data_IF_707968392562
#
_entry.id   IF_707968392562
#
_cell.length_a   1.000
_cell.length_b   1.000
_cell.length_c   1.000
_cell.angle_alpha   90.00
_cell.angle_beta   90.00
_cell.angle_gamma   90.00
#
_symmetry.space_group_name_H-M   'P 1'
#
loop_
_entity.id
_entity.type
_entity.pdbx_description
1 polymer ?
#
# COMPACT_ATOMS: atom_id res chain seq x y z
N UNK A 1 -26.52 -33.14 -17.96
CA UNK A 1 -25.65 -32.51 -17.18
C UNK A 1 -24.96 -33.31 -16.01
N UNK A 2 -23.50 -33.28 -16.13
CA UNK A 2 -23.23 -34.21 -15.11
C UNK A 2 -23.64 -33.95 -13.89
N UNK A 3 -23.71 -34.45 -12.85
CA UNK A 3 -24.66 -34.37 -11.41
C UNK A 3 -23.47 -33.28 -10.67
N UNK A 4 -22.45 -33.45 -10.94
CA UNK A 4 -21.30 -33.09 -10.07
C UNK A 4 -21.03 -31.51 -10.53
N UNK A 5 -21.32 -31.12 -12.10
CA UNK A 5 -21.34 -29.91 -12.57
C UNK A 5 -22.32 -29.04 -12.11
N UNK A 6 -23.14 -29.89 -11.93
CA UNK A 6 -24.84 -28.93 -11.43
C UNK A 6 -24.93 -28.66 -9.94
N UNK A 7 -23.90 -29.52 -9.13
CA UNK A 7 -23.40 -29.25 -8.03
C UNK A 7 -22.67 -27.99 -7.49
N UNK A 8 -21.65 -27.78 -8.50
CA UNK A 8 -20.69 -26.76 -8.20
C UNK A 8 -21.29 -25.65 -8.45
N UNK A 9 -22.05 -25.68 -10.23
CA UNK A 9 -22.80 -24.05 -10.62
C UNK A 9 -23.58 -23.95 -8.99
N UNK A 10 -24.33 -24.78 -8.71
CA UNK A 10 -25.80 -24.17 -7.43
C UNK A 10 -24.48 -23.47 -6.22
N UNK A 11 -23.58 -24.07 -5.26
CA UNK A 11 -22.32 -23.68 -4.52
C UNK A 11 -22.28 -22.20 -5.21
N UNK A 12 -21.37 -22.14 -6.73
CA UNK A 12 -21.09 -21.13 -7.29
C UNK A 12 -22.32 -19.98 -6.82
N UNK A 13 -23.45 -20.49 -7.19
CA UNK A 13 -24.51 -19.47 -7.05
C UNK A 13 -25.04 -18.39 -6.25
N UNK A 14 -24.80 -19.80 -5.06
CA UNK A 14 -24.74 -19.30 -3.24
C UNK A 14 -23.93 -18.53 -2.97
N UNK A 15 -22.45 -18.84 -3.45
CA UNK A 15 -21.30 -17.82 -2.76
C UNK A 15 -21.78 -16.92 -3.58
N UNK A 16 -22.34 -16.64 -5.01
CA UNK A 16 -22.31 -15.23 -5.32
C UNK A 16 -23.41 -14.33 -4.64
N UNK A 17 -24.45 -15.14 -4.47
CA UNK A 17 -25.36 -14.56 -3.45
C UNK A 17 -24.97 -14.23 -2.01
N UNK A 18 -23.91 -14.61 -1.11
CA UNK A 18 -23.82 -14.28 -0.09
C UNK A 18 -23.08 -13.41 0.22
N UNK A 19 -22.45 -13.67 -0.90
CA UNK A 19 -21.49 -12.17 -1.10
C UNK A 19 -21.86 -10.72 -1.49
N UNK A 20 -22.90 -11.31 -2.91
CA UNK A 20 -23.84 -9.86 -3.10
C UNK A 20 -24.62 -9.37 -1.64
N UNK A 21 -25.30 -10.32 -0.87
CA UNK A 21 -26.17 -9.66 0.54
C UNK A 21 -25.01 -9.17 1.29
N UNK A 22 -23.71 -9.84 1.31
CA UNK A 22 -22.89 -8.73 2.78
C UNK A 22 -22.22 -7.52 2.00
N UNK A 23 -22.24 -7.79 0.69
CA UNK A 23 -22.03 -6.46 0.22
C UNK A 23 -23.18 -5.06 0.47
N UNK A 24 -24.34 -5.46 0.17
CA UNK A 24 -25.60 -5.07 0.25
C UNK A 24 -25.96 -4.45 1.81
N UNK A 25 -25.71 -4.69 2.44
CA UNK A 25 -25.71 -5.21 3.80
C UNK A 25 -25.06 -4.26 4.30
N UNK A 26 -23.55 -4.23 3.71
CA UNK A 26 -22.13 -2.81 3.84
C UNK A 26 -23.10 -1.39 2.93
N UNK A 27 -23.76 -1.51 2.42
CA UNK A 27 -24.49 -0.05 2.17
C UNK A 27 -23.87 0.12 0.43
N UNK A 28 -23.32 -0.80 -0.07
CA UNK A 28 -22.93 -1.55 -1.58
C UNK A 28 -24.03 -1.69 -2.21
N UNK A 29 -24.12 -1.07 -3.27
CA UNK A 29 -25.16 -1.22 -4.48
C UNK A 29 -24.62 -2.48 -5.76
N UNK A 30 -25.16 -3.64 -5.45
CA UNK A 30 -25.10 -4.66 -6.45
C UNK A 30 -26.38 -5.04 -6.95
N UNK A 31 -26.85 -5.39 -8.15
CA UNK A 31 -28.33 -5.85 -8.75
C UNK A 31 -28.18 -7.40 -8.54
N UNK A 32 -28.86 -8.31 -8.77
CA UNK A 32 -28.97 -9.16 -9.54
C UNK A 32 -28.13 -9.73 -10.74
N UNK A 33 -28.31 -9.24 -11.44
CA UNK A 33 -27.53 -9.35 -12.59
C UNK A 33 -26.38 -8.67 -12.75
N UNK A 34 -25.54 -8.27 -11.61
CA UNK A 34 -24.50 -7.01 -11.48
C UNK A 34 -23.25 -9.32 -11.85
N UNK A 35 -22.27 -8.70 -12.86
CA UNK A 35 -21.08 -9.74 -13.22
C UNK A 35 -20.55 -9.79 -11.82
N UNK A 36 -19.73 -11.40 -11.41
CA UNK A 36 -19.43 -11.14 -10.49
C UNK A 36 -17.88 -10.50 -10.62
N UNK A 37 -17.36 -10.28 -11.56
CA UNK A 37 -16.18 -9.73 -11.59
C UNK A 37 -16.33 -8.15 -11.09
N UNK A 38 -17.47 -7.50 -10.92
CA UNK A 38 -17.37 -6.02 -10.95
C UNK A 38 -17.75 -6.23 -8.91
N UNK A 39 -17.90 -7.37 -8.35
CA UNK A 39 -17.87 -7.06 -7.23
C UNK A 39 -16.99 -6.52 -6.73
N UNK A 40 -15.01 -6.90 -7.24
CA UNK A 40 -14.33 -6.47 -6.45
C UNK A 40 -14.17 -5.15 -6.61
N UNK A 41 -14.46 -4.33 -7.08
CA UNK A 41 -14.81 -2.60 -7.44
C UNK A 41 -15.62 -2.21 -6.42
N UNK A 42 -17.18 -2.67 -6.29
CA UNK A 42 -18.25 -2.19 -5.22
C UNK A 42 -17.72 -2.70 -3.94
N UNK A 43 -16.72 -3.63 -3.74
CA UNK A 43 -15.92 -3.98 -2.52
C UNK A 43 -15.18 -2.83 -1.88
N UNK A 44 -14.06 -2.41 -2.89
CA UNK A 44 -13.42 -1.25 -2.87
C UNK A 44 -14.19 0.14 -3.04
N UNK A 45 -15.43 0.21 -3.28
CA UNK A 45 -16.08 1.53 -3.07
C UNK A 45 -17.11 1.54 -1.72
N UNK A 46 -17.25 0.63 -1.13
CA UNK A 46 -18.06 0.52 -0.03
C UNK A 46 -17.48 1.38 1.42
N UNK A 47 -18.52 1.76 1.65
CA UNK A 47 -17.98 3.21 2.85
C UNK A 47 -17.62 2.55 3.62
N UNK A 48 -16.20 3.00 4.58
CA UNK A 48 -15.51 3.12 5.20
C UNK A 48 -16.21 2.59 6.51
N UNK A 49 -17.21 2.87 7.06
CA UNK A 49 -18.33 2.94 8.00
C UNK A 49 -18.71 0.81 8.27
N UNK A 50 -18.35 0.54 7.26
CA UNK A 50 -18.63 -1.06 7.56
C UNK A 50 -17.56 -2.35 7.67
N UNK A 51 -16.25 -2.09 7.38
CA UNK A 51 -15.16 -2.66 7.72
C UNK A 51 -14.72 -1.92 9.23
N UNK A 52 -15.37 -1.07 9.39
CA UNK A 52 -15.24 -0.21 10.84
C UNK A 52 -15.78 0.33 11.37
N UNK A 53 -16.05 -0.12 12.47
CA UNK A 53 -17.10 0.94 13.42
C UNK A 53 -16.99 2.65 13.93
N UNK A 54 -17.16 2.99 12.79
CA UNK A 54 -16.48 4.24 12.84
C UNK A 54 -17.15 5.11 14.41
N UNK A 55 -18.53 4.64 14.17
CA UNK A 55 -19.09 5.14 15.70
C UNK A 55 -18.27 4.78 16.94
N UNK A 56 -17.95 3.98 16.79
CA UNK A 56 -17.12 3.52 18.17
C UNK A 56 -15.66 3.76 18.18
N UNK A 57 -15.18 4.96 16.89
CA UNK A 57 -14.21 5.24 16.76
C UNK A 57 -14.06 6.71 17.12
N UNK A 58 -15.58 7.14 17.42
CA UNK A 58 -15.58 8.37 17.81
C UNK A 58 -15.84 9.58 15.92
N UNK A 59 -16.16 9.10 14.85
CA UNK A 59 -16.53 9.57 14.14
C UNK A 59 -18.02 9.86 13.56
N UNK A 60 -18.82 10.11 12.40
CA UNK A 60 -20.18 10.01 12.38
C UNK A 60 -19.80 8.94 11.13
N UNK A 61 -20.99 8.99 10.27
CA UNK A 61 -21.51 7.70 8.69
C UNK A 61 -20.41 8.31 7.68
N UNK A 62 -20.28 9.64 8.05
CA UNK A 62 -19.11 10.38 6.70
C UNK A 62 -17.87 10.12 6.62
N UNK A 63 -17.35 10.04 8.32
CA UNK A 63 -16.08 9.74 8.33
C UNK A 63 -15.26 11.21 9.10
N UNK A 64 -16.23 11.79 9.43
CA UNK A 64 -16.13 13.29 9.90
C UNK A 64 -15.97 13.33 11.60
N UNK A 65 -15.61 13.75 12.19
CA UNK A 65 -15.53 13.75 13.78
C UNK A 65 -16.86 13.70 14.10
N UNK A 66 -17.35 13.05 15.06
CA UNK A 66 -18.66 13.79 15.30
C UNK A 66 -18.09 15.10 16.80
N UNK A 67 -19.25 15.67 16.43
CA UNK A 67 -20.15 17.26 17.21
C UNK A 67 -19.25 17.67 18.68
N UNK A 68 -19.27 16.06 19.58
CA UNK A 68 -18.92 15.91 20.53
C UNK A 68 -17.79 15.85 21.11
N UNK A 69 -17.20 14.80 19.79
CA UNK A 69 -15.46 15.03 20.41
C UNK A 69 -14.89 16.57 19.77
N UNK A 70 -15.41 17.60 19.02
CA UNK A 70 -14.94 18.76 18.80
C UNK A 70 -15.01 19.67 19.82
N UNK A 71 -16.49 19.73 20.66
CA UNK A 71 -16.26 20.50 22.00
C UNK A 71 -14.94 20.97 22.38
N UNK A 72 -13.62 19.85 22.26
CA UNK A 72 -11.72 20.33 22.78
C UNK A 72 -11.74 21.20 22.20
N UNK A 73 -12.17 21.52 20.80
CA UNK A 73 -11.46 22.60 19.93
C UNK A 73 -11.34 23.97 20.42
N UNK A 74 -12.50 24.57 21.24
CA UNK A 74 -12.88 25.72 22.02
C UNK A 74 -11.78 26.55 22.19
N UNK A 75 -10.36 25.37 22.81
CA UNK A 75 -9.43 26.25 23.23
C UNK A 75 -8.44 26.50 22.32
N UNK A 76 -8.43 26.78 20.68
CA UNK A 76 -7.43 26.55 20.19
C UNK A 76 -7.91 27.30 18.99
N UNK A 77 -8.27 28.68 19.27
CA UNK A 77 -8.12 29.15 17.79
C UNK A 77 -6.68 29.70 17.05
N UNK A 78 -6.41 29.13 16.15
CA UNK A 78 -5.02 29.48 15.91
C UNK A 78 -5.29 30.72 15.18
N UNK A 79 -5.59 31.73 15.46
CA UNK A 79 -5.52 33.37 15.09
C UNK A 79 -3.92 33.22 14.59
N UNK A 80 -3.82 33.06 13.30
CA UNK A 80 -2.84 34.05 12.76
C UNK A 80 -2.45 33.26 11.34
N UNK A 81 -2.99 34.35 9.95
CA UNK A 81 -3.12 34.16 8.85
C UNK A 81 -1.75 33.96 8.34
N UNK A 82 0.13 33.61 9.21
CA UNK A 82 0.75 33.63 8.30
C UNK A 82 1.32 32.92 9.46
N UNK A 83 2.51 31.84 8.62
CA UNK A 83 3.50 31.40 8.98
C UNK A 83 3.98 30.24 10.02
N UNK A 84 3.53 28.80 9.36
CA UNK A 84 4.11 27.40 9.35
C UNK A 84 2.95 26.79 10.86
N UNK A 85 2.51 25.58 10.42
CA UNK A 85 1.99 24.94 11.67
C UNK A 85 2.97 23.95 11.97
N UNK A 86 4.04 24.56 11.87
CA UNK A 86 5.47 23.21 12.32
C UNK A 86 5.60 23.16 13.94
N UNK A 87 5.53 22.01 14.17
CA UNK A 87 5.64 21.30 15.44
C UNK A 87 4.81 21.80 16.63
N UNK A 88 3.37 22.41 15.96
CA UNK A 88 2.14 22.80 16.62
C UNK A 88 2.21 22.34 18.34
N UNK A 89 1.95 21.03 17.93
CA UNK A 89 1.51 19.92 18.38
C UNK A 89 2.25 18.84 19.15
N UNK A 90 4.01 18.85 18.69
CA UNK A 90 4.95 18.26 18.98
C UNK A 90 5.55 18.14 20.77
N UNK A 91 5.25 16.99 20.96
CA UNK A 91 5.43 16.23 22.11
C UNK A 91 4.39 16.13 23.12
N UNK A 92 3.00 16.82 22.50
CA UNK A 92 2.21 17.24 23.48
C UNK A 92 1.41 15.25 23.87
N UNK A 93 1.63 15.35 25.14
CA UNK A 93 1.27 14.07 26.10
C UNK A 93 0.05 14.48 26.51
N UNK A 94 -0.75 15.43 25.79
CA UNK A 94 -2.08 16.04 26.74
C UNK A 94 -3.35 15.71 25.37
N UNK A 95 -3.10 15.80 24.15
CA UNK A 95 -3.58 16.33 23.42
C UNK A 95 -4.38 15.02 22.72
N UNK A 96 -5.88 14.89 22.86
CA UNK A 96 -6.70 13.42 22.35
C UNK A 96 -7.32 13.22 21.12
N UNK A 97 -7.61 14.54 20.70
CA UNK A 97 -8.68 15.10 19.32
C UNK A 97 -7.59 16.28 18.62
N UNK A 98 -7.08 16.51 18.11
CA UNK A 98 -6.90 17.55 17.13
C UNK A 98 -8.22 17.89 16.62
N UNK A 99 -8.04 19.28 17.43
CA UNK A 99 -8.92 19.91 16.40
C UNK A 99 -8.84 20.66 15.07
N UNK A 100 -10.54 20.60 14.67
CA UNK A 100 -10.72 20.99 13.71
C UNK A 100 -9.67 22.53 13.21
N UNK A 101 -9.07 22.87 12.02
CA UNK A 101 -8.49 24.18 12.05
C UNK A 101 -8.35 24.27 10.46
N UNK A 102 -8.50 25.53 10.33
CA UNK A 102 -8.19 26.15 8.80
C UNK A 102 -6.51 25.88 8.08
N UNK A 103 -6.44 24.73 7.21
CA UNK A 103 -5.39 24.52 6.63
C UNK A 103 -5.14 25.28 5.59
N UNK A 104 -6.08 25.97 4.63
CA UNK A 104 -6.25 26.61 3.74
C UNK A 104 -4.79 27.77 3.40
N UNK A 105 -4.10 28.02 3.98
CA UNK A 105 -3.39 28.99 3.58
C UNK A 105 -1.62 28.81 4.08
N UNK A 106 -1.72 27.38 5.10
CA UNK A 106 -0.45 26.78 5.17
C UNK A 106 0.53 26.44 4.05
N UNK A 107 1.85 26.50 4.02
CA UNK A 107 2.78 25.83 2.74
C UNK A 107 3.39 24.68 3.67
N UNK A 108 3.16 24.47 4.79
CA UNK A 108 3.65 23.19 5.55
C UNK A 108 3.03 22.83 6.96
N UNK A 109 2.72 21.39 7.27
CA UNK A 109 2.13 20.79 8.20
C UNK A 109 3.51 19.83 8.77
N UNK A 110 4.40 20.32 8.56
CA UNK A 110 5.84 19.51 9.54
C UNK A 110 6.00 19.58 10.78
N UNK A 111 5.95 18.13 11.07
CA UNK A 111 6.06 17.57 12.74
C UNK A 111 4.74 18.02 13.16
N UNK A 112 3.20 18.57 12.56
CA UNK A 112 2.26 18.89 13.82
C UNK A 112 1.60 18.13 14.62
N UNK A 113 1.91 17.03 14.98
CA UNK A 113 1.70 15.85 15.95
C UNK A 113 2.56 15.18 16.30
N UNK A 114 4.07 15.39 16.21
CA UNK A 114 5.11 14.23 16.08
C UNK A 114 5.20 14.39 17.66
N UNK A 115 4.99 13.10 18.04
CA UNK A 115 5.33 12.45 19.36
C UNK A 115 4.10 12.84 20.29
N UNK A 116 3.08 13.27 19.65
CA UNK A 116 1.81 13.45 20.21
C UNK A 116 0.51 11.81 20.62
N UNK A 117 2.01 11.00 21.85
CA UNK A 117 1.59 9.64 21.54
C UNK A 117 0.27 9.57 22.19
N UNK A 118 -0.63 10.11 22.73
CA UNK A 118 -1.78 10.48 23.31
C UNK A 118 -2.98 10.37 22.27
N UNK A 119 -2.45 11.31 20.95
CA UNK A 119 -3.35 11.41 20.46
C UNK A 119 -4.62 10.29 19.46
N UNK A 120 -5.47 10.35 19.77
CA UNK A 120 -6.51 8.95 18.73
C UNK A 120 -7.63 9.49 17.91
N UNK A 121 -7.62 10.50 18.11
CA UNK A 121 -8.91 11.40 17.00
C UNK A 121 -7.80 12.35 15.98
N UNK A 122 -8.26 12.58 14.79
CA UNK A 122 -7.75 13.10 13.99
C UNK A 122 -9.05 13.24 12.93
N UNK A 123 -9.10 14.88 12.39
CA UNK A 123 -10.40 15.02 11.37
C UNK A 123 -9.22 14.55 9.96
N UNK A 124 -10.25 14.90 8.68
CA UNK A 124 -10.05 15.04 7.50
C UNK A 124 -9.14 16.17 7.53
N UNK A 125 -7.90 15.95 6.60
CA UNK A 125 -7.27 17.10 6.69
C UNK A 125 -6.84 17.68 5.20
N UNK A 126 -7.54 18.85 4.67
CA UNK A 126 -7.74 19.46 3.54
C UNK A 126 -6.74 21.04 3.43
N UNK A 127 -5.40 20.45 2.85
CA UNK A 127 -4.17 21.66 3.19
C UNK A 127 -4.04 21.91 2.14
N UNK A 128 -4.40 22.56 0.56
CA UNK A 128 -4.37 22.60 -0.75
C UNK A 128 -3.22 23.63 -0.99
N UNK A 129 -2.57 24.05 -0.01
CA UNK A 129 -1.06 25.09 -0.09
C UNK A 129 -0.28 24.45 0.22
N UNK A 130 -0.31 23.07 1.24
CA UNK A 130 0.70 22.71 1.92
C UNK A 130 1.82 21.89 0.74
N UNK A 131 3.53 22.18 0.88
CA UNK A 131 4.47 21.67 -0.01
C UNK A 131 5.01 20.25 1.22
N UNK A 132 5.07 20.55 2.49
CA UNK A 132 5.89 20.03 3.87
C UNK A 132 4.99 19.14 4.63
N UNK A 133 4.58 17.55 4.53
CA UNK A 133 4.06 17.42 5.72
C UNK A 133 4.88 16.11 6.06
N UNK A 134 6.18 16.43 6.28
CA UNK A 134 7.06 15.34 7.25
C UNK A 134 6.64 15.56 8.06
N UNK A 135 6.60 14.00 8.66
CA UNK A 135 6.53 13.59 10.42
C UNK A 135 5.22 14.41 11.03
N UNK A 136 3.73 14.77 10.33
CA UNK A 136 3.32 14.82 10.46
C UNK A 136 2.25 14.71 11.96
N UNK A 137 1.94 13.13 11.86
CA UNK A 137 1.73 12.28 12.86
C UNK A 137 2.84 11.09 13.09
N UNK A 138 3.70 11.60 12.73
CA UNK A 138 4.81 10.23 13.70
C UNK A 138 4.68 10.26 14.98
N UNK A 139 5.04 8.76 15.61
CA UNK A 139 4.67 8.43 16.82
C UNK A 139 3.66 8.81 17.62
N UNK A 140 2.50 9.04 16.70
CA UNK A 140 1.65 9.04 17.63
C UNK A 140 0.77 7.65 17.70
N UNK A 141 1.41 6.93 18.55
CA UNK A 141 0.99 5.48 19.19
C UNK A 141 -0.68 5.58 19.60
N UNK A 142 -1.21 6.27 19.74
CA UNK A 142 -2.59 5.99 19.87
C UNK A 142 -3.78 6.27 18.97
N UNK A 143 -3.15 6.75 18.09
CA UNK A 143 -3.84 6.83 17.27
C UNK A 143 -4.30 5.56 15.88
N UNK A 144 -5.90 5.27 16.01
CA UNK A 144 -6.18 4.07 15.32
C UNK A 144 -6.66 4.16 13.81
N UNK A 145 -6.90 5.29 13.76
CA UNK A 145 -7.55 5.94 12.19
C UNK A 145 -7.10 7.28 11.84
N UNK A 146 -7.13 7.26 10.55
CA UNK A 146 -6.77 8.78 9.69
C UNK A 146 -7.52 9.02 8.39
N UNK A 147 -8.74 9.35 8.71
CA UNK A 147 -9.50 9.60 7.71
C UNK A 147 -9.32 9.72 6.38
N UNK A 148 -8.06 11.02 6.17
CA UNK A 148 -7.67 11.77 5.27
C UNK A 148 -6.70 12.97 5.15
N UNK A 149 -6.02 13.03 4.16
CA UNK A 149 -5.53 13.69 3.57
C UNK A 149 -5.64 14.42 2.40
N UNK A 150 -6.23 15.72 2.23
CA UNK A 150 -5.62 15.98 0.66
C UNK A 150 -4.89 17.31 0.55
N UNK A 151 -3.57 16.71 0.26
CA UNK A 151 -2.16 17.65 -0.12
C UNK A 151 -1.94 17.45 -1.41
N UNK A 152 -2.63 18.72 -2.51
CA UNK A 152 -2.23 18.07 -3.85
C UNK A 152 -0.83 18.45 -4.63
N UNK A 153 -0.47 19.76 -3.46
CA UNK A 153 0.94 20.36 -3.85
C UNK A 153 1.79 19.71 -2.87
N UNK A 154 1.93 18.67 -1.62
CA UNK A 154 2.88 17.88 -1.01
C UNK A 154 4.25 17.23 -1.73
N UNK A 155 4.86 17.83 -1.89
CA UNK A 155 6.53 17.01 -2.42
C UNK A 155 7.12 16.34 -1.47
N UNK A 156 7.45 16.46 -0.32
CA UNK A 156 7.65 15.88 0.89
C UNK A 156 6.72 15.14 2.27
N UNK A 157 6.77 14.30 1.95
CA UNK A 157 5.59 13.37 2.79
C UNK A 157 6.18 12.34 3.91
N UNK A 158 8.10 12.63 3.80
CA UNK A 158 8.61 11.68 4.41
C UNK A 158 8.26 11.54 6.25
N UNK A 159 8.28 10.20 6.87
CA UNK A 159 7.76 9.74 7.99
C UNK A 159 5.96 10.57 8.18
N UNK A 160 5.28 10.61 7.49
CA UNK A 160 3.94 11.04 7.49
C UNK A 160 3.45 9.90 9.04
N UNK A 161 3.60 8.81 9.19
CA UNK A 161 2.51 8.49 10.22
C UNK A 161 3.65 7.59 10.87
N UNK A 162 5.40 7.94 10.43
CA UNK A 162 6.23 6.74 11.25
C UNK A 162 5.72 6.33 12.52
N UNK A 163 5.88 5.32 13.31
CA UNK A 163 5.57 4.57 14.13
C UNK A 163 3.86 5.11 15.04
N UNK A 164 3.08 5.59 14.08
CA UNK A 164 2.02 5.13 14.74
C UNK A 164 0.93 3.98 14.50
N UNK A 165 2.23 3.10 15.94
CA UNK A 165 2.05 1.66 16.00
C UNK A 165 0.54 1.09 15.87
N UNK A 166 -0.71 1.80 16.54
CA UNK A 166 -1.91 1.48 17.00
C UNK A 166 -2.64 1.71 15.18
N UNK A 167 -2.17 2.40 14.41
CA UNK A 167 -2.89 2.95 13.29
C UNK A 167 -2.93 1.51 12.78
N UNK A 168 -4.69 0.95 12.36
CA UNK A 168 -5.02 0.33 11.63
C UNK A 168 -5.49 0.37 10.52
N UNK A 169 -6.14 1.51 9.87
CA UNK A 169 -6.69 2.11 8.49
C UNK A 169 -6.27 3.76 8.23
N UNK A 170 -5.98 3.77 7.29
CA UNK A 170 -5.91 5.04 6.78
C UNK A 170 -7.00 5.77 5.20
N UNK A 171 -7.81 6.53 5.18
CA UNK A 171 -8.69 6.86 4.21
C UNK A 171 -7.99 6.82 2.96
N UNK A 172 -8.49 8.38 2.78
CA UNK A 172 -8.04 8.88 1.36
C UNK A 172 -6.78 10.06 1.88
N UNK A 173 -5.76 9.02 0.81
CA UNK A 173 -4.72 9.74 0.85
C UNK A 173 -4.36 10.80 -0.88
N UNK A 174 -4.47 11.94 -0.80
CA UNK A 174 -4.21 12.42 -2.32
C UNK A 174 -3.06 13.10 -2.32
N UNK A 175 -1.79 12.80 -3.05
CA UNK A 175 -0.46 12.99 -2.80
C UNK A 175 0.01 13.29 -4.46
N UNK A 176 -0.52 13.49 -5.15
CA UNK A 176 -0.20 13.15 -6.72
C UNK A 176 1.22 14.19 -7.15
N UNK A 177 1.80 14.36 -6.36
CA UNK A 177 3.29 15.38 -6.30
C UNK A 177 4.55 15.01 -5.68
N UNK A 178 4.13 14.02 -4.12
CA UNK A 178 4.88 13.63 -3.41
C UNK A 178 6.05 12.98 -4.38
N UNK A 179 7.55 13.56 -3.67
CA UNK A 179 8.47 12.99 -4.32
C UNK A 179 8.79 12.09 -3.26
N UNK A 180 8.91 12.61 -1.69
CA UNK A 180 9.60 12.22 -0.74
C UNK A 180 8.40 10.89 -0.30
N UNK A 181 8.44 9.63 0.11
CA UNK A 181 7.86 9.29 0.83
C UNK A 181 8.62 8.11 2.04
N UNK A 182 9.99 8.60 2.15
CA UNK A 182 10.53 7.69 2.80
C UNK A 182 10.17 7.77 3.86
N UNK A 183 10.24 6.64 4.68
CA UNK A 183 9.70 6.01 6.18
C UNK A 183 8.23 6.31 6.33
N UNK A 184 7.45 6.90 5.04
CA UNK A 184 5.79 7.47 5.65
C UNK A 184 4.98 6.68 6.07
N UNK A 185 5.29 5.12 6.60
CA UNK A 185 4.11 4.71 7.43
C UNK A 185 5.59 3.76 7.99
N UNK A 186 6.56 3.55 7.90
CA UNK A 186 7.49 2.65 9.29
C UNK A 186 6.62 2.28 10.41
N UNK A 187 7.00 1.33 10.91
CA UNK A 187 6.56 0.64 11.94
C UNK A 187 5.18 1.35 12.27
N UNK A 188 4.32 1.60 11.14
CA UNK A 188 2.44 1.22 11.48
C UNK A 188 2.47 -0.19 11.61
N UNK A 189 2.48 -0.95 12.90
CA UNK A 189 2.66 -2.18 13.28
C UNK A 189 1.30 -2.87 12.56
N UNK A 190 0.28 -1.90 13.40
CA UNK A 190 -1.34 -2.51 12.92
C UNK A 190 -1.96 -2.11 11.85
N UNK A 191 -1.25 -1.58 10.66
CA UNK A 191 -1.65 -1.20 9.39
C UNK A 191 -1.82 -2.15 8.70
N UNK A 192 -3.52 -2.21 8.60
CA UNK A 192 -4.39 -3.26 7.50
C UNK A 192 -4.37 -3.08 5.89
N UNK A 193 -4.39 -1.56 5.26
CA UNK A 193 -4.76 -1.18 4.34
C UNK A 193 -4.96 0.68 4.77
N UNK A 194 -4.87 1.23 3.08
CA UNK A 194 -4.75 2.59 3.08
C UNK A 194 -6.28 2.48 2.18
N UNK A 195 -7.11 3.16 2.27
CA UNK A 195 -8.15 3.52 0.77
C UNK A 195 -7.84 4.05 0.09
N UNK A 196 -8.75 4.78 -0.61
CA UNK A 196 -8.26 6.00 -1.88
C UNK A 196 -6.86 6.11 -1.86
N UNK A 197 -5.54 6.19 -2.43
CA UNK A 197 -4.60 6.06 -2.39
C UNK A 197 -3.66 7.18 -4.04
N UNK A 198 -3.89 8.25 -3.97
CA UNK A 198 -3.63 8.92 -5.42
C UNK A 198 -2.13 9.74 -5.51
N UNK A 199 -1.09 8.81 -5.52
CA UNK A 199 0.47 8.88 -5.91
C UNK A 199 0.96 9.54 -6.88
N UNK A 200 2.09 9.62 -7.14
CA UNK A 200 2.63 10.11 -8.48
C UNK A 200 2.70 9.46 -9.63
N UNK A 201 2.92 9.84 -10.72
CA UNK A 201 2.34 8.81 -11.79
C UNK A 201 3.86 8.30 -11.86
N UNK A 202 3.96 7.24 -12.73
CA UNK A 202 5.59 6.74 -13.49
C UNK A 202 6.54 7.82 -13.53
N UNK A 203 6.33 9.06 -14.20
CA UNK A 203 7.37 10.14 -14.43
C UNK A 203 7.91 10.88 -13.27
N UNK A 204 7.19 10.79 -11.91
CA UNK A 204 8.11 11.48 -10.82
C UNK A 204 9.21 11.00 -10.36
N UNK A 205 9.25 9.23 -10.22
CA UNK A 205 9.93 8.92 -9.30
C UNK A 205 10.90 8.86 -7.84
N UNK A 206 9.83 8.62 -7.48
CA UNK A 206 9.49 9.49 -5.93
C UNK A 206 10.74 8.30 -5.22
N UNK A 207 11.09 8.92 -4.10
CA UNK A 207 12.15 8.43 -3.18
C UNK A 207 10.68 7.22 -2.05
N UNK A 208 10.73 5.97 -2.05
CA UNK A 208 9.46 5.25 -1.20
C UNK A 208 10.72 4.24 -0.53
N UNK A 209 11.87 4.61 0.04
CA UNK A 209 13.01 4.02 1.09
C UNK A 209 11.88 3.63 2.19
N UNK A 210 11.73 2.51 2.91
CA UNK A 210 11.28 1.97 4.04
C UNK A 210 9.83 2.25 4.23
N UNK A 211 9.47 2.69 2.84
CA UNK A 211 7.48 3.31 2.99
C UNK A 211 7.01 2.58 4.27
N UNK A 212 6.93 1.27 3.78
CA UNK A 212 6.11 0.42 4.94
C UNK A 212 7.05 -0.86 5.73
N UNK A 213 8.16 -0.52 6.37
CA UNK A 213 9.33 -1.22 7.00
C UNK A 213 8.76 -1.45 8.28
N UNK A 214 8.36 -2.27 8.20
CA UNK A 214 7.76 -3.42 9.64
C UNK A 214 5.81 -3.26 9.90
N UNK A 215 5.48 -2.84 8.73
CA UNK A 215 4.10 -2.67 8.83
C UNK A 215 3.36 -4.13 8.40
N UNK A 216 3.59 -4.86 9.80
CA UNK A 216 3.04 -6.38 10.14
C UNK A 216 2.10 -6.93 9.93
N UNK A 217 0.89 -6.17 9.54
CA UNK A 217 -0.07 -6.20 9.31
C UNK A 217 -0.68 -5.89 8.11
N UNK A 218 -0.05 -5.49 7.07
CA UNK A 218 -0.33 -5.07 5.96
C UNK A 218 -0.21 -6.15 5.15
N UNK A 219 -1.76 -6.42 4.26
CA UNK A 219 -1.94 -7.77 3.47
C UNK A 219 -1.30 -7.09 1.92
N UNK A 220 -2.06 -6.29 1.60
CA UNK A 220 -1.89 -5.96 -0.10
C UNK A 220 -1.48 -4.70 -0.44
N UNK A 221 -0.70 -4.08 -1.19
CA UNK A 221 -0.55 -2.81 -1.77
C UNK A 221 -0.67 -3.21 -3.39
N UNK A 222 -1.88 -1.95 -3.60
CA UNK A 222 -1.95 -1.82 -5.31
C UNK A 222 -1.41 -0.02 -5.52
N UNK A 223 -0.62 0.13 -6.44
CA UNK A 223 -0.28 1.66 -7.39
C UNK A 223 0.38 1.21 -8.44
N UNK A 224 -0.35 0.62 -9.15
CA UNK A 224 -0.25 0.04 -10.53
C UNK A 224 1.14 1.21 -11.38
N UNK A 225 0.90 2.36 -11.35
CA UNK A 225 1.24 3.66 -12.13
C UNK A 225 2.40 4.05 -11.27
N UNK A 226 2.86 4.14 -9.83
CA UNK A 226 3.43 4.28 -8.71
C UNK A 226 4.73 3.60 -9.25
N UNK A 227 6.10 4.57 -9.43
CA UNK A 227 7.08 4.16 -9.81
C UNK A 227 8.02 4.89 -9.32
N UNK A 228 8.76 4.34 -8.33
CA UNK A 228 10.07 5.21 -6.97
C UNK A 228 11.43 4.72 -7.81
N UNK A 229 12.20 5.95 -7.13
CA UNK A 229 13.17 5.71 -7.64
C UNK A 229 14.12 5.18 -6.38
N UNK A 230 13.90 4.90 -5.32
CA UNK A 230 14.49 3.94 -4.03
C UNK A 230 13.28 3.09 -3.74
N UNK A 231 13.17 2.04 -3.53
CA UNK A 231 12.44 0.98 -3.10
C UNK A 231 12.96 0.16 -1.71
N UNK A 232 14.19 0.80 -1.77
CA UNK A 232 15.24 -0.10 -0.35
C UNK A 232 14.19 -0.13 0.76
N UNK A 233 13.91 -1.41 1.52
CA UNK A 233 13.67 -1.92 2.31
C UNK A 233 11.72 -1.31 1.96
N UNK A 234 11.22 -1.18 1.28
CA UNK A 234 9.78 -0.58 0.99
C UNK A 234 9.50 -1.27 1.88
N UNK A 235 8.95 -2.78 1.71
CA UNK A 235 7.93 -3.43 2.70
C UNK A 235 8.86 -4.59 3.46
N UNK A 236 9.93 -4.14 3.95
CA UNK A 236 10.96 -5.42 4.81
C UNK A 236 10.33 -5.61 6.19
N UNK A 237 9.86 -6.36 6.79
CA UNK A 237 8.86 -6.87 7.89
C UNK A 237 7.55 -6.75 7.61
N UNK A 238 7.35 -6.58 6.39
CA UNK A 238 5.30 -7.21 6.44
C UNK A 238 5.29 -8.31 6.53
N UNK A 239 5.19 -9.31 8.01
CA UNK A 239 4.75 -10.68 7.80
C UNK A 239 3.42 -11.09 7.04
N UNK A 240 2.16 -9.92 6.63
CA UNK A 240 1.16 -10.74 6.34
C UNK A 240 1.05 -10.29 5.06
N UNK A 241 2.32 -9.69 4.64
CA UNK A 241 1.98 -9.11 3.25
C UNK A 241 1.64 -11.02 1.94
N UNK A 242 0.79 -10.22 1.15
CA UNK A 242 0.30 -11.35 0.25
C UNK A 242 0.27 -10.80 -0.83
N UNK A 243 -0.06 -9.13 -1.49
CA UNK A 243 0.09 -9.07 -2.73
C UNK A 243 0.72 -7.63 -2.73
N UNK A 244 1.56 -7.22 -3.81
CA UNK A 244 2.34 -6.18 -3.98
C UNK A 244 1.53 -6.11 -5.33
N UNK A 245 0.79 -4.55 -6.30
CA UNK A 245 0.99 -4.31 -7.65
C UNK A 245 1.45 -3.07 -7.46
N UNK A 246 2.77 -2.71 -8.46
CA UNK A 246 3.27 -1.61 -8.78
C UNK A 246 4.58 -1.80 -9.97
N UNK A 247 4.68 -0.37 -10.48
CA UNK A 247 6.11 -0.31 -10.95
C UNK A 247 7.23 -0.18 -10.13
N UNK A 248 8.41 -0.62 -10.77
CA UNK A 248 9.73 -0.31 -10.62
C UNK A 248 10.75 -0.12 -11.51
N UNK A 249 9.76 0.56 -12.49
CA UNK A 249 10.46 0.62 -14.01
C UNK A 249 11.74 2.24 -13.61
N UNK A 250 11.37 2.69 -12.63
CA UNK A 250 12.66 3.56 -12.37
C UNK A 250 13.11 3.53 -11.48
N UNK A 251 13.09 2.34 -10.60
CA UNK A 251 13.97 1.95 -9.57
C UNK A 251 15.53 1.53 -9.47
N UNK A 252 16.65 2.37 -8.78
CA UNK A 252 17.84 2.05 -9.05
C UNK A 252 18.52 1.20 -7.84
N UNK A 253 17.19 1.22 -6.63
CA UNK A 253 17.76 0.74 -5.44
C UNK A 253 16.81 -0.77 -4.72
N UNK A 254 17.23 -1.22 -4.43
CA UNK A 254 15.46 -2.55 -3.62
C UNK A 254 16.07 -3.19 -2.52
N UNK A 255 17.22 -2.65 -2.27
CA UNK A 255 17.20 -3.72 -1.50
C UNK A 255 16.85 -4.07 -0.11
N UNK A 256 16.66 -5.16 0.24
CA UNK A 256 15.94 -5.60 1.65
C UNK A 256 14.19 -5.64 0.68
N UNK A 257 13.73 -4.82 -0.58
CA UNK A 257 12.47 -4.51 -0.39
C UNK A 257 11.36 -5.40 -0.03
N UNK A 258 11.45 -6.65 0.12
CA UNK A 258 9.99 -6.99 0.38
C UNK A 258 10.96 -8.52 1.62
N UNK A 259 12.34 -7.95 2.78
CA UNK A 259 13.20 -9.03 3.58
C UNK A 259 11.68 -9.23 4.44
N UNK A 260 11.80 -10.11 5.33
CA UNK A 260 10.89 -11.12 5.90
C UNK A 260 9.34 -11.05 5.71
N UNK A 261 8.96 -11.11 3.82
CA UNK A 261 7.88 -11.47 4.26
C UNK A 261 7.74 -12.41 3.29
N UNK A 262 7.36 -13.78 4.22
CA UNK A 262 7.21 -15.12 3.66
C UNK A 262 6.15 -15.97 2.53
N UNK A 263 5.41 -15.28 2.57
CA UNK A 263 3.96 -15.25 1.68
C UNK A 263 3.49 -13.99 0.64
N UNK A 264 4.40 -12.87 0.21
CA UNK A 264 4.45 -12.19 -1.08
C UNK A 264 4.20 -12.52 -2.40
N UNK A 265 2.87 -12.54 -2.71
CA UNK A 265 3.23 -12.62 -4.50
C UNK A 265 3.55 -11.04 -4.72
N UNK A 266 4.17 -10.99 -5.84
CA UNK A 266 4.51 -9.44 -6.76
C UNK A 266 4.28 -9.61 -8.09
N UNK A 267 3.62 -8.01 -8.28
CA UNK A 267 3.02 -8.20 -9.69
C UNK A 267 3.43 -7.12 -10.21
N UNK A 268 4.95 -6.56 -10.63
CA UNK A 268 5.47 -5.59 -10.95
C UNK A 268 5.53 -5.18 -12.73
N UNK A 269 5.10 -4.02 -12.67
CA UNK A 269 5.46 -3.26 -13.89
C UNK A 269 7.48 -2.64 -14.13
N UNK A 270 8.10 -3.01 -15.20
CA UNK A 270 9.32 -2.17 -15.42
C UNK A 270 9.36 -1.92 -16.64
N UNK A 271 9.36 -0.47 -16.96
CA UNK A 271 9.78 -0.06 -18.44
C UNK A 271 10.44 -0.71 -18.79
N UNK A 272 9.97 -1.03 -20.70
CA UNK A 272 10.75 -1.82 -21.88
C UNK A 272 11.67 -1.06 -22.45
N UNK A 273 12.13 -0.33 -21.51
CA UNK A 273 13.10 0.73 -22.40
C UNK A 273 14.81 0.43 -21.94
N UNK A 274 15.38 -0.73 -22.61
CA UNK A 274 16.26 -1.02 -22.77
C UNK A 274 17.79 -0.87 -22.12
N UNK A 275 17.33 0.45 -21.34
CA UNK A 275 19.18 1.21 -20.99
C UNK A 275 19.56 0.91 -20.03
N UNK A 276 19.30 0.55 -18.45
CA UNK A 276 19.88 0.69 -16.92
C UNK A 276 20.18 -0.75 -16.19
N UNK A 277 21.20 -0.80 -15.93
CA UNK A 277 21.71 -2.35 -15.08
C UNK A 277 21.32 -2.15 -13.80
N UNK A 278 21.10 -2.44 -13.29
CA UNK A 278 20.50 -2.50 -11.18
C UNK A 278 21.34 -2.75 -10.41
N UNK A 279 21.82 -1.78 -9.80
CA UNK A 279 23.56 -2.01 -8.49
C UNK A 279 22.43 -1.81 -7.15
N UNK A 280 22.71 -3.64 -6.92
CA UNK A 280 22.24 -3.82 -5.49
C UNK A 280 23.12 -4.97 -4.73
N UNK A 281 23.41 -4.41 -3.59
CA UNK A 281 24.41 -5.37 -2.51
C UNK A 281 23.74 -6.36 -1.95
N UNK A 282 24.30 -7.72 -2.14
CA UNK A 282 23.93 -8.50 -1.70
C UNK A 282 24.26 -9.24 0.18
N UNK A 283 23.15 -9.29 0.61
CA UNK A 283 24.17 -9.87 2.14
C UNK A 283 24.11 -11.11 2.10
N UNK A 284 25.14 -11.73 1.98
CA UNK A 284 25.55 -13.50 2.04
C UNK A 284 24.80 -14.46 2.81
N UNK A 285 23.75 -13.76 3.26
CA UNK A 285 23.32 -15.28 4.23
C UNK A 285 21.68 -15.11 3.81
N UNK A 286 21.16 -14.48 2.75
CA UNK A 286 19.62 -14.30 2.49
C UNK A 286 19.51 -14.72 0.69
N UNK A 287 18.89 -15.93 0.46
CA UNK A 287 19.18 -16.42 -1.25
C UNK A 287 17.81 -15.59 -1.74
N UNK A 288 17.58 -14.50 -2.07
CA UNK A 288 16.64 -13.91 -2.68
C UNK A 288 16.95 -12.28 -2.85
N UNK A 289 17.20 -12.63 -4.13
CA UNK A 289 17.28 -11.39 -5.56
C UNK A 289 16.90 -11.97 -6.63
N UNK A 290 15.34 -11.89 -7.27
CA UNK A 290 15.45 -12.35 -8.47
C UNK A 290 14.45 -10.88 -8.95
N UNK A 291 15.88 -10.14 -9.92
CA UNK A 291 15.02 -8.94 -10.95
C UNK A 291 14.72 -9.57 -12.03
N UNK A 292 13.39 -9.84 -11.97
CA UNK A 292 13.11 -9.86 -13.67
C UNK A 292 12.48 -8.50 -13.96
N UNK A 293 12.84 -7.67 -14.53
CA UNK A 293 12.92 -6.66 -15.61
C UNK A 293 10.79 -7.28 -15.97
N UNK A 294 10.53 -6.24 -14.91
CA UNK A 294 8.66 -6.85 -14.55
C UNK A 294 8.08 -6.39 -15.66
N UNK A 295 7.00 -7.85 -16.35
CA UNK A 295 5.90 -8.24 -16.86
C UNK A 295 5.27 -8.96 -16.92
N UNK A 296 4.10 -8.90 -15.88
CA UNK A 296 2.79 -10.34 -16.17
C UNK A 296 2.63 -11.71 -14.68
N UNK A 297 2.28 -11.11 -14.06
CA UNK A 297 0.97 -11.88 -13.52
C UNK A 297 1.15 -13.02 -12.59
N UNK A 298 0.77 -13.36 -11.50
CA UNK A 298 0.92 -14.37 -10.57
C UNK A 298 -0.23 -15.70 -10.89
N UNK A 299 0.10 -16.80 -10.50
CA UNK A 299 -0.29 -17.99 -10.80
C UNK A 299 -1.99 -17.99 -10.94
N UNK A 300 -2.81 -17.22 -10.49
CA UNK A 300 -4.22 -17.15 -10.60
C UNK A 300 -4.65 -16.62 -12.48
N UNK A 301 -3.90 -16.35 -13.50
CA UNK A 301 -4.42 -16.32 -14.78
C UNK A 301 -3.32 -17.21 -15.73
N UNK A 302 -3.93 -18.09 -16.38
CA UNK A 302 -3.13 -19.47 -17.13
C UNK A 302 -2.37 -18.58 -18.20
N UNK A 303 -3.09 -16.95 -18.60
CA UNK A 303 -2.56 -16.62 -20.23
C UNK A 303 -0.93 -15.96 -19.65
N UNK A 304 -0.91 -15.60 -18.52
CA UNK A 304 0.82 -15.23 -18.35
C UNK A 304 1.75 -15.56 -17.51
N UNK A 305 1.47 -16.74 -17.12
CA UNK A 305 2.56 -17.58 -17.15
C UNK A 305 3.32 -18.00 -18.12
N UNK A 306 2.45 -18.47 -19.24
CA UNK A 306 2.77 -18.98 -20.27
C UNK A 306 3.87 -17.73 -21.05
N UNK A 307 3.20 -16.35 -21.31
CA UNK A 307 4.07 -15.05 -21.91
C UNK A 307 5.29 -15.14 -20.55
N UNK A 308 5.32 -15.10 -19.78
CA UNK A 308 6.52 -14.99 -19.17
C UNK A 308 7.29 -16.18 -19.40
N UNK A 309 7.06 -17.38 -19.22
CA UNK A 309 7.54 -18.49 -19.71
C UNK A 309 7.96 -18.28 -21.14
N UNK A 310 7.68 -17.58 -22.10
CA UNK A 310 7.91 -17.76 -23.56
C UNK A 310 9.32 -16.77 -23.39
N UNK A 311 9.28 -15.49 -22.75
CA UNK A 311 9.61 -14.16 -23.12
C UNK A 311 11.26 -13.72 -22.25
N UNK A 312 11.25 -15.51 -21.21
CA UNK A 312 12.11 -15.60 -20.28
C UNK A 312 13.33 -15.81 -21.04
N UNK A 313 13.64 -16.21 -22.48
CA UNK A 313 15.06 -16.32 -23.01
C UNK A 313 15.94 -14.87 -23.00
N UNK A 314 14.79 -13.75 -23.77
CA UNK A 314 15.14 -12.47 -24.11
C UNK A 314 15.80 -11.86 -23.36
N UNK A 315 15.64 -11.94 -21.94
CA UNK A 315 15.78 -10.49 -21.05
C UNK A 315 17.33 -11.03 -20.78
N UNK A 316 17.58 -9.37 -21.10
CA UNK A 316 18.98 -9.22 -21.38
C UNK A 316 19.62 -8.79 -19.63
N UNK A 317 18.86 -8.82 -18.66
CA UNK A 317 19.01 -8.45 -17.10
C UNK A 317 19.74 -9.44 -16.35
N UNK A 318 19.33 -10.69 -16.93
CA UNK A 318 19.51 -11.79 -16.17
C UNK A 318 21.12 -11.97 -16.21
N UNK A 319 21.95 -11.42 -15.69
CA UNK A 319 23.41 -11.68 -15.24
C UNK A 319 23.89 -13.05 -14.25
N UNK A 320 23.44 -14.45 -14.82
CA UNK A 320 23.74 -15.15 -14.85
C UNK A 320 25.35 -15.15 -15.35
N UNK A 321 26.46 -15.65 -14.45
CA UNK A 321 27.77 -15.87 -15.28
C UNK A 321 27.35 -17.22 -16.25
N UNK A 322 27.91 -17.09 -18.00
CA UNK A 322 27.55 -18.09 -18.69
C UNK A 322 28.11 -19.55 -18.17
N UNK A 323 26.97 -20.66 -18.14
CA UNK A 323 26.85 -21.71 -17.35
C UNK A 323 26.53 -22.14 -16.03
N UNK A 324 26.30 -21.39 -15.17
CA UNK A 324 25.25 -20.95 -13.78
C UNK A 324 24.06 -21.11 -14.51
N UNK A 325 22.88 -22.23 -13.54
CA UNK A 325 21.47 -21.82 -13.86
C UNK A 325 20.87 -20.58 -12.77
N UNK A 326 19.95 -19.63 -14.02
CA UNK A 326 19.67 -18.78 -12.64
C UNK A 326 18.54 -19.01 -12.50
N UNK A 327 18.43 -18.83 -10.75
CA UNK A 327 17.48 -18.99 -9.83
C UNK A 327 16.31 -17.96 -10.03
N UNK A 328 15.24 -18.63 -10.12
CA UNK A 328 13.54 -17.78 -10.28
C UNK A 328 13.24 -18.37 -8.87
N UNK A 329 12.94 -17.06 -7.95
CA UNK A 329 12.23 -17.54 -6.67
C UNK A 329 10.85 -17.43 -7.05
N UNK A 330 10.21 -18.27 -6.30
CA UNK A 330 9.29 -18.38 -5.77
C UNK A 330 8.66 -18.40 -4.32
N UNK A 331 7.38 -17.76 -4.20
CA UNK A 331 6.94 -18.17 -2.64
C UNK A 331 6.65 -19.46 -2.64
N UNK A 332 6.39 -20.07 -0.95
CA UNK A 332 6.17 -21.69 -1.23
C UNK A 332 4.91 -22.07 -1.56
N UNK A 333 4.02 -21.21 -1.53
CA UNK A 333 2.62 -21.23 -2.16
C UNK A 333 2.76 -21.13 -3.56
N UNK A 334 3.94 -20.28 -4.41
CA UNK A 334 3.66 -20.12 -5.77
C UNK A 334 4.31 -21.48 -6.34
N UNK A 335 5.69 -21.76 -5.34
CA UNK A 335 6.01 -23.29 -5.66
C UNK A 335 5.20 -24.42 -5.53
N UNK A 336 4.59 -24.47 -4.77
CA UNK A 336 3.18 -25.57 -4.91
C UNK A 336 2.27 -25.43 -5.45
N UNK A 337 1.68 -24.11 -6.57
CA UNK A 337 1.18 -24.08 -7.21
C UNK A 337 1.38 -24.03 -8.87
N UNK A 338 2.48 -24.39 -9.19
CA UNK A 338 3.33 -25.04 -10.51
C UNK A 338 2.82 -26.04 -10.87
N UNK A 339 2.25 -25.82 -11.89
CA UNK A 339 2.06 -27.78 -12.78
C UNK A 339 3.77 -28.14 -13.26
N UNK A 340 3.47 -29.32 -13.27
CA UNK A 340 4.62 -29.85 -13.89
C UNK A 340 4.81 -29.47 -15.60
N UNK A 341 3.98 -29.54 -16.18
CA UNK A 341 4.45 -28.48 -16.92
C UNK A 341 5.01 -27.52 -17.24
N UNK A 342 4.69 -26.15 -16.33
CA UNK A 342 5.23 -24.98 -15.43
C UNK A 342 6.36 -24.82 -15.54
N UNK A 343 6.89 -26.42 -14.29
CA UNK A 343 7.91 -26.34 -13.89
C UNK A 343 8.99 -26.53 -15.21
N UNK A 344 8.60 -27.89 -16.02
CA UNK A 344 9.08 -28.31 -17.01
C UNK A 344 9.77 -27.09 -18.16
N UNK A 345 8.81 -25.82 -18.30
CA UNK A 345 8.93 -25.14 -19.17
C UNK A 345 9.79 -23.55 -18.60
N UNK A 346 10.40 -23.64 -17.53
CA UNK A 346 11.01 -22.70 -16.92
C UNK A 346 12.30 -23.61 -17.08
N UNK A 347 12.46 -24.67 -16.57
CA UNK A 347 14.17 -25.44 -16.36
C UNK A 347 14.39 -25.68 -17.48
N UNK A 348 13.64 -25.91 -18.72
CA UNK A 348 13.53 -26.02 -20.24
C UNK A 348 14.67 -24.49 -20.70
N UNK A 349 14.72 -23.73 -20.34
CA UNK A 349 15.70 -22.59 -20.29
C UNK A 349 16.51 -22.35 -19.70
N UNK A 350 16.97 -23.14 -18.98
CA UNK A 350 18.68 -23.09 -18.03
C UNK A 350 18.06 -22.37 -16.26
N UNK A 351 16.42 -22.23 -16.18
CA UNK A 351 15.96 -21.37 -15.01
C UNK A 351 16.29 -22.99 -13.71
N UNK A 352 16.79 -22.60 -12.80
CA UNK A 352 16.25 -23.05 -11.60
C UNK A 352 15.25 -22.61 -10.42
N UNK A 353 14.40 -23.15 -10.38
CA UNK A 353 13.06 -22.70 -9.41
C UNK A 353 13.56 -22.77 -7.53
N UNK A 354 13.86 -22.02 -6.97
CA UNK A 354 14.15 -21.64 -5.69
C UNK A 354 13.03 -21.47 -5.00
#
# INVERSE_FOLDING_TARGET
MDTAIAQKLATLANTKKNIRTAITTMGGSLSASTAFAAYAAEILRLPLTTVYPLNTLGYDPTGSLRTSMDATAATVQATAATASYLNLFANNSSIKVLPNMDWSQTPSLQQLCNNAGNLAYIPYITAPKATTLSAVFRLCISLKYAPGINAALATDCGMLFAGASALEYVGELNLPKATNFKDAFASCTQLRGIGSLTLPDHTAAPVAQAMFYECSQLREFTAEDFAPSNASGMFSGCSQLREVRMSLGNCTVTDNFVKNCPDVALWLNWNNADTQQIIGTYPAAQTWLDFTGATNWGTAHPESLAYTIEHLPTRKNLSGTAGTPCAIGFSAKTKAALTTAQVQAITSKNYTIS
#
